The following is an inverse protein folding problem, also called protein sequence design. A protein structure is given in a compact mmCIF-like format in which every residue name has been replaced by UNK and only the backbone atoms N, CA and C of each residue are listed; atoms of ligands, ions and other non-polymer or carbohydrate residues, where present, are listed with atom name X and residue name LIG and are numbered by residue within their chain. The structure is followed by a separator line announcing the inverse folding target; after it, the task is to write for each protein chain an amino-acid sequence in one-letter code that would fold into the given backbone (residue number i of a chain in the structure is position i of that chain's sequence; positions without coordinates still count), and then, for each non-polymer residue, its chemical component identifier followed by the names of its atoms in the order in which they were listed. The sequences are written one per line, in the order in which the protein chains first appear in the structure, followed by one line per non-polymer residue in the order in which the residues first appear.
data_IF_438188017371
#
_entry.id   IF_438188017371
#
_cell.length_a   1.000
_cell.length_b   1.000
_cell.length_c   1.000
_cell.angle_alpha   90.00
_cell.angle_beta   90.00
_cell.angle_gamma   90.00
#
_symmetry.space_group_name_H-M   'P 1'
#
loop_
_entity.id
_entity.type
_entity.pdbx_description
1 polymer ?
#
# COMPACT_ATOMS: atom_id res chain seq x y z
N UNK A 1 -17.65 38.09 14.36
CA UNK A 1 -18.03 37.29 13.47
C UNK A 1 -17.32 38.41 12.01
N UNK A 2 -16.40 37.70 11.60
CA UNK A 2 -16.42 38.30 9.63
C UNK A 2 -16.93 37.10 8.10
N UNK A 3 -18.14 37.68 7.92
CA UNK A 3 -18.38 36.97 6.94
C UNK A 3 -18.00 37.14 5.54
N UNK A 4 -17.76 36.45 4.27
CA UNK A 4 -17.29 36.92 3.42
C UNK A 4 -18.43 36.03 2.79
N UNK A 5 -19.03 36.34 1.67
CA UNK A 5 -19.61 35.26 0.88
C UNK A 5 -19.84 35.82 -0.60
N UNK A 6 -19.59 35.16 -1.82
CA UNK A 6 -19.78 35.61 -2.93
C UNK A 6 -21.06 34.42 -3.36
N UNK A 7 -22.15 35.11 -4.16
CA UNK A 7 -22.84 34.16 -5.00
C UNK A 7 -22.80 33.51 -6.16
N UNK A 8 -22.14 34.20 -6.68
CA UNK A 8 -21.91 34.02 -8.18
C UNK A 8 -20.54 33.75 -8.45
N UNK A 9 -19.16 34.03 -7.68
CA UNK A 9 -18.04 34.10 -7.83
C UNK A 9 -17.18 33.43 -7.02
N UNK A 10 -15.73 33.60 -7.03
CA UNK A 10 -14.78 33.16 -6.02
C UNK A 10 -14.21 34.22 -5.15
N UNK A 11 -14.07 33.93 -3.93
CA UNK A 11 -13.91 35.05 -2.67
C UNK A 11 -12.12 34.88 -2.99
N UNK A 12 -11.36 35.73 -3.81
CA UNK A 12 -10.18 35.99 -3.71
C UNK A 12 -9.28 36.71 -2.14
N UNK A 13 -8.46 35.44 -1.76
CA UNK A 13 -7.86 36.13 -0.50
C UNK A 13 -6.52 36.23 -0.34
N UNK A 14 -5.70 36.93 -0.65
CA UNK A 14 -3.68 37.16 -0.47
C UNK A 14 -3.48 36.63 1.04
N UNK A 15 -2.56 36.14 1.25
CA UNK A 15 -1.90 35.75 2.29
C UNK A 15 -2.64 35.46 3.73
N UNK A 16 -3.48 34.13 3.60
CA UNK A 16 -4.44 33.77 4.61
C UNK A 16 -3.31 32.82 5.91
N UNK A 17 -3.91 33.78 7.05
CA UNK A 17 -3.52 33.23 8.28
C UNK A 17 -4.34 32.74 9.60
N UNK A 18 -4.56 31.39 9.46
CA UNK A 18 -5.63 31.15 10.59
C UNK A 18 -4.10 30.78 12.00
N UNK A 19 -4.61 31.74 13.07
CA UNK A 19 -3.73 31.56 14.07
C UNK A 19 -3.97 30.65 15.14
N UNK A 20 -5.27 30.07 14.97
CA UNK A 20 -5.82 28.86 16.17
C UNK A 20 -6.60 27.62 15.41
N UNK A 21 -7.42 27.02 15.99
CA UNK A 21 -8.19 25.68 15.76
C UNK A 21 -8.20 25.19 14.62
N UNK A 22 -9.19 24.03 14.79
CA UNK A 22 -9.42 23.16 13.17
C UNK A 22 -9.94 23.70 12.34
N UNK A 23 -9.83 23.40 11.25
CA UNK A 23 -10.68 24.18 9.81
C UNK A 23 -11.74 23.44 10.40
N UNK A 24 -12.70 23.83 9.96
CA UNK A 24 -14.20 22.84 10.05
C UNK A 24 -14.83 23.48 9.15
N UNK A 25 -15.66 22.13 8.62
CA UNK A 25 -17.14 21.73 7.39
C UNK A 25 -16.27 22.46 6.16
N UNK A 26 -15.06 22.23 5.83
CA UNK A 26 -14.51 22.08 4.47
C UNK A 26 -14.74 20.61 3.69
N UNK A 27 -15.41 21.21 2.37
CA UNK A 27 -16.00 20.14 1.57
C UNK A 27 -15.07 19.80 0.76
N UNK A 28 -14.31 20.34 0.40
CA UNK A 28 -13.16 20.37 -0.76
C UNK A 28 -12.28 21.28 -0.58
N UNK A 29 -10.53 20.36 -0.76
CA UNK A 29 -9.23 21.46 -0.44
C UNK A 29 -8.70 21.22 -1.38
N UNK A 30 -8.70 21.75 -3.14
CA UNK A 30 -7.70 22.09 -3.84
C UNK A 30 -6.63 22.65 -3.88
N UNK A 31 -5.73 22.05 -3.95
CA UNK A 31 -4.18 23.18 -3.84
C UNK A 31 -2.78 22.50 -4.78
N UNK A 32 -2.89 23.26 -5.40
CA UNK A 32 -1.92 23.28 -6.72
C UNK A 32 -0.45 23.29 -6.47
N UNK A 33 -0.23 23.30 -5.93
CA UNK A 33 1.04 22.96 -4.94
C UNK A 33 1.27 21.78 -3.75
N UNK A 34 2.37 21.83 -3.00
CA UNK A 34 2.00 20.72 -1.77
C UNK A 34 1.32 21.39 -0.26
N UNK A 35 1.26 20.42 0.58
CA UNK A 35 0.35 20.16 1.44
C UNK A 35 1.77 20.00 2.59
N UNK A 36 2.54 20.38 3.34
CA UNK A 36 2.91 20.15 4.01
C UNK A 36 2.16 20.27 5.45
N UNK A 37 2.52 19.35 6.48
CA UNK A 37 1.69 18.57 7.59
C UNK A 37 2.91 19.14 8.43
N UNK A 38 3.36 20.09 9.32
CA UNK A 38 4.65 20.41 9.87
C UNK A 38 3.74 19.98 11.66
N UNK A 39 4.58 19.40 12.15
CA UNK A 39 4.13 19.31 13.76
C UNK A 39 5.80 18.55 14.19
N UNK A 40 5.68 18.83 15.62
CA UNK A 40 6.64 18.05 16.41
C UNK A 40 6.03 16.99 17.20
N UNK A 41 5.09 17.06 17.52
CA UNK A 41 4.00 15.69 17.90
C UNK A 41 3.95 15.08 16.80
N UNK A 42 2.81 13.48 17.39
CA UNK A 42 2.63 12.89 16.09
C UNK A 42 1.18 13.34 15.67
N UNK A 43 1.38 13.23 13.57
CA UNK A 43 0.54 13.52 13.17
C UNK A 43 -0.29 12.09 12.77
N UNK A 44 -1.68 12.99 12.11
CA UNK A 44 -2.69 11.44 11.56
C UNK A 44 -2.99 12.48 10.42
N UNK A 45 -3.10 11.47 9.35
CA UNK A 45 -4.47 11.36 8.22
C UNK A 45 -5.38 10.65 8.60
N UNK A 46 -6.78 11.12 9.81
CA UNK A 46 -7.48 10.48 9.90
C UNK A 46 -8.85 10.10 8.98
N UNK A 47 -9.07 8.81 8.37
CA UNK A 47 -10.64 9.14 7.32
C UNK A 47 -11.32 8.65 8.07
N UNK A 48 -13.08 9.02 8.35
CA UNK A 48 -13.78 8.04 9.25
C UNK A 48 -14.71 7.38 7.98
N UNK A 49 -14.32 7.43 6.84
CA UNK A 49 -14.96 6.80 5.73
C UNK A 49 -16.02 5.58 6.23
N UNK A 50 -17.22 5.42 5.88
CA UNK A 50 -17.93 4.18 5.98
C UNK A 50 -17.57 3.22 5.63
N UNK A 51 -17.25 2.03 6.68
CA UNK A 51 -17.23 0.63 5.98
C UNK A 51 -18.40 0.29 4.92
N UNK A 52 -17.80 -0.04 3.97
CA UNK A 52 -18.45 -0.88 2.97
C UNK A 52 -18.24 -0.45 1.27
N UNK A 53 -17.06 0.41 1.41
CA UNK A 53 -16.88 -0.39 -0.37
C UNK A 53 -16.94 1.50 -0.99
N UNK A 54 -17.31 2.22 -0.52
CA UNK A 54 -17.11 3.77 -1.08
C UNK A 54 -16.61 4.86 -0.62
N UNK A 55 -16.29 4.56 0.27
CA UNK A 55 -15.84 5.69 1.36
C UNK A 55 -14.54 5.09 1.78
N UNK A 56 -13.41 5.06 0.96
CA UNK A 56 -11.62 5.04 1.74
C UNK A 56 -11.30 5.79 1.39
N UNK A 57 -10.51 6.12 2.02
CA UNK A 57 -9.16 7.12 1.59
C UNK A 57 -8.15 6.58 0.04
N UNK A 58 -8.62 7.47 -0.27
CA UNK A 58 -7.77 7.15 -2.13
C UNK A 58 -6.71 8.03 -2.08
N UNK A 59 -5.63 7.54 -1.98
CA UNK A 59 -4.28 8.35 -2.59
C UNK A 59 -3.60 7.68 -4.09
N UNK A 60 -3.63 8.99 -4.95
CA UNK A 60 -3.38 8.29 -6.18
C UNK A 60 -2.56 9.36 -7.05
N UNK A 61 -1.54 9.20 -7.22
CA UNK A 61 -0.68 9.75 -8.50
C UNK A 61 -1.05 9.05 -9.82
N UNK A 62 -1.72 10.29 -10.46
CA UNK A 62 -1.94 10.10 -12.16
C UNK A 62 -0.86 10.23 -12.96
N UNK A 63 0.51 10.36 -12.38
CA UNK A 63 1.42 10.70 -13.26
C UNK A 63 2.69 10.66 -12.79
N UNK A 64 2.98 9.91 -11.34
CA UNK A 64 4.00 9.36 -10.82
C UNK A 64 3.36 7.96 -9.93
N UNK A 65 4.52 8.04 -8.89
CA UNK A 65 4.34 6.99 -7.92
C UNK A 65 3.78 7.90 -6.54
N UNK A 66 3.07 7.26 -5.86
CA UNK A 66 2.78 7.40 -4.22
C UNK A 66 4.33 7.04 -3.75
N UNK A 67 4.90 7.96 -3.07
CA UNK A 67 6.24 7.67 -2.52
C UNK A 67 6.17 7.65 -0.92
N UNK A 68 5.96 6.47 -0.35
CA UNK A 68 6.03 6.51 1.24
C UNK A 68 6.84 5.96 2.02
N UNK A 69 7.80 6.21 2.83
CA UNK A 69 9.02 6.00 3.69
C UNK A 69 8.08 5.18 4.67
N UNK A 70 8.70 3.81 5.24
CA UNK A 70 8.11 2.76 5.94
C UNK A 70 6.87 2.72 5.78
N UNK A 71 6.46 1.72 5.78
CA UNK A 71 4.76 1.83 5.48
C UNK A 71 4.56 -0.05 6.73
N UNK A 72 3.47 0.59 7.19
CA UNK A 72 2.99 -0.86 8.41
C UNK A 72 1.61 -0.62 8.13
N UNK A 73 1.12 -1.69 7.64
CA UNK A 73 -0.29 -2.15 7.50
C UNK A 73 -0.91 -3.08 9.07
N UNK A 74 -1.33 -2.37 10.19
CA UNK A 74 -1.64 -3.14 11.32
C UNK A 74 -3.59 -3.96 10.88
N UNK A 75 -3.87 -3.55 9.82
CA UNK A 75 -5.04 -4.16 9.74
C UNK A 75 -4.98 -5.86 8.86
N UNK A 76 -6.11 -6.48 8.13
CA UNK A 76 -6.41 -7.03 7.37
C UNK A 76 -4.98 -7.35 6.44
N UNK A 77 -5.17 -8.72 5.35
CA UNK A 77 -4.53 -8.28 4.29
C UNK A 77 -4.56 -7.87 3.30
N UNK A 78 -3.40 -7.50 2.55
CA UNK A 78 -3.39 -6.63 1.22
C UNK A 78 -3.84 -7.52 0.09
N UNK A 79 -4.77 -6.54 -0.17
CA UNK A 79 -5.52 -7.14 -1.52
C UNK A 79 -4.81 -6.34 -2.58
N UNK A 80 -5.42 -7.35 -4.20
CA UNK A 80 -5.41 -6.34 -5.06
C UNK A 80 -4.02 -5.68 -5.83
N UNK A 81 -2.87 -6.09 -5.06
CA UNK A 81 -1.61 -5.92 -5.49
C UNK A 81 -1.19 -6.96 -7.04
N UNK A 82 -0.93 -6.17 -7.82
CA UNK A 82 -0.78 -6.71 -9.07
C UNK A 82 0.88 -6.91 -9.41
N UNK A 83 1.67 -6.34 -9.11
CA UNK A 83 3.24 -6.61 -9.01
C UNK A 83 3.31 -6.30 -7.47
N UNK A 84 4.15 -7.09 -6.64
CA UNK A 84 4.97 -6.86 -5.78
C UNK A 84 6.60 -7.16 -5.75
N UNK A 85 7.80 -6.28 -5.52
CA UNK A 85 8.67 -6.04 -6.14
C UNK A 85 9.40 -5.15 -4.81
N UNK A 86 11.08 -6.51 -4.03
CA UNK A 86 11.25 -6.30 -3.24
C UNK A 86 12.88 -6.37 -3.44
N UNK A 87 13.27 -5.46 -3.46
CA UNK A 87 14.75 -4.89 -3.64
C UNK A 87 15.96 -6.12 -2.51
N UNK A 88 15.20 -6.61 -1.19
CA UNK A 88 15.84 -7.19 0.07
C UNK A 88 15.27 -8.25 -0.12
N UNK A 89 15.63 -8.44 1.93
CA UNK A 89 14.60 -9.72 2.06
C UNK A 89 13.19 -9.21 2.12
N UNK A 90 12.67 -10.45 1.45
CA UNK A 90 10.85 -11.02 2.15
C UNK A 90 10.68 -11.77 3.58
N UNK A 91 10.48 -10.99 4.57
CA UNK A 91 10.36 -12.21 5.52
C UNK A 91 9.18 -12.51 6.10
N UNK A 92 9.17 -13.78 6.71
CA UNK A 92 7.62 -14.38 6.93
C UNK A 92 8.02 -14.65 8.44
N UNK A 93 7.27 -13.94 9.42
CA UNK A 93 8.23 -13.90 10.93
C UNK A 93 6.72 -14.87 11.88
N UNK A 94 5.59 -14.78 11.67
CA UNK A 94 4.33 -15.49 12.34
C UNK A 94 5.00 -16.51 13.24
N UNK A 95 4.44 -16.88 14.58
CA UNK A 95 4.48 -17.76 15.39
C UNK A 95 3.42 -18.87 14.40
N UNK A 96 2.53 -18.75 14.39
CA UNK A 96 1.21 -19.58 13.99
C UNK A 96 1.70 -19.91 12.55
N UNK A 97 0.77 -20.68 11.70
CA UNK A 97 0.91 -21.48 10.76
C UNK A 97 0.93 -20.70 9.41
N UNK A 98 2.16 -20.40 8.74
CA UNK A 98 2.36 -20.01 7.43
C UNK A 98 2.39 -20.70 6.19
N UNK A 99 1.80 -19.77 5.40
CA UNK A 99 2.41 -20.96 3.94
C UNK A 99 2.12 -18.99 2.56
N UNK A 100 2.97 -19.85 1.75
CA UNK A 100 1.87 -19.26 0.22
C UNK A 100 1.74 -20.31 -0.68
N UNK A 101 0.94 -19.84 -0.63
CA UNK A 101 -0.65 -20.52 -1.87
C UNK A 101 -0.57 -19.99 -2.84
N UNK A 102 0.36 -20.48 -4.00
CA UNK A 102 -0.50 -20.34 -5.38
C UNK A 102 -1.20 -20.91 -5.94
N UNK A 103 -2.83 -20.29 -6.27
CA UNK A 103 -3.52 -20.70 -7.35
C UNK A 103 -3.77 -20.44 -8.68
N UNK A 104 -2.58 -20.97 -9.16
CA UNK A 104 -3.01 -20.74 -10.79
C UNK A 104 -3.21 -21.95 -10.82
N UNK A 105 -3.98 -22.04 -12.13
CA UNK A 105 -4.02 -23.39 -13.40
C UNK A 105 -3.46 -24.18 -13.45
N UNK A 106 -3.75 -25.49 -12.98
CA UNK A 106 -2.75 -26.20 -13.22
C UNK A 106 -2.43 -26.44 -15.03
N UNK A 107 -1.24 -26.66 -15.45
CA UNK A 107 -0.44 -26.93 -16.45
C UNK A 107 -0.13 -25.98 -17.55
N UNK A 108 1.04 -24.91 -17.30
CA UNK A 108 1.59 -24.03 -18.24
C UNK A 108 2.95 -22.79 -17.44
N UNK A 109 2.58 -21.58 -17.82
CA UNK A 109 3.29 -21.04 -17.41
C UNK A 109 2.93 -20.42 -16.53
N UNK A 110 1.72 -20.80 -15.58
CA UNK A 110 0.95 -20.21 -14.29
C UNK A 110 0.99 -20.96 -13.04
N UNK A 111 2.83 -21.68 -13.07
CA UNK A 111 3.07 -22.41 -11.93
C UNK A 111 3.54 -21.22 -10.76
N UNK A 112 4.12 -21.57 -9.46
CA UNK A 112 4.55 -21.19 -8.28
C UNK A 112 6.05 -21.33 -8.86
N UNK A 113 6.43 -20.06 -9.61
CA UNK A 113 8.07 -20.42 -10.11
C UNK A 113 9.27 -19.84 -8.74
N UNK A 114 9.86 -20.50 -8.40
CA UNK A 114 11.02 -20.04 -7.19
C UNK A 114 12.32 -20.08 -8.09
N UNK A 115 13.49 -18.69 -8.69
CA UNK A 115 14.23 -19.18 -9.10
C UNK A 115 15.75 -18.10 -8.30
N UNK A 116 16.50 -18.62 -9.00
CA UNK A 116 17.66 -17.20 -8.79
C UNK A 116 18.57 -17.13 -9.61
N UNK A 117 18.91 -16.01 -9.91
CA UNK A 117 19.78 -15.33 -11.38
C UNK A 117 21.09 -15.78 -10.74
N UNK A 118 21.45 -15.38 -9.81
CA UNK A 118 22.51 -15.38 -9.35
C UNK A 118 23.35 -16.11 -8.15
N UNK A 119 22.58 -17.59 -8.24
CA UNK A 119 22.72 -18.27 -7.13
C UNK A 119 22.19 -19.41 -7.18
N UNK A 120 22.33 -20.15 -5.62
CA UNK A 120 21.05 -21.37 -5.77
C UNK A 120 19.62 -20.67 -5.06
N UNK A 121 18.85 -21.36 -5.34
CA UNK A 121 17.33 -21.72 -4.44
C UNK A 121 17.65 -22.67 -3.12
N UNK A 122 18.01 -22.21 -1.72
CA UNK A 122 18.11 -22.82 -0.85
C UNK A 122 16.95 -23.46 -0.03
N UNK A 123 16.60 -24.70 0.22
CA UNK A 123 15.42 -24.69 0.69
C UNK A 123 15.69 -25.88 2.04
N UNK A 124 15.80 -25.78 3.32
CA UNK A 124 15.81 -26.27 3.94
C UNK A 124 14.58 -27.38 4.79
N UNK A 125 14.88 -28.77 4.64
CA UNK A 125 13.83 -29.76 5.53
C UNK A 125 12.88 -29.81 4.39
N UNK A 126 12.80 -30.33 3.03
CA UNK A 126 11.94 -30.69 1.69
C UNK A 126 11.17 -31.58 2.05
N UNK A 127 9.78 -31.43 1.69
CA UNK A 127 8.94 -33.18 2.22
C UNK A 127 7.92 -32.30 0.89
N UNK A 128 7.87 -33.42 -0.81
CA UNK A 128 6.70 -33.83 -1.33
C UNK A 128 5.76 -34.47 -1.22
N UNK A 129 4.50 -34.04 -1.01
CA UNK A 129 3.39 -35.05 -0.48
C UNK A 129 2.67 -35.76 -2.01
N UNK A 130 3.56 -35.09 -3.25
CA UNK A 130 3.05 -36.30 -4.39
C UNK A 130 3.47 -36.36 -4.61
N UNK A 131 2.89 -37.72 -5.80
CA UNK A 131 3.66 -38.92 -6.36
C UNK A 131 5.03 -38.75 -7.07
N UNK A 132 5.19 -37.82 -7.71
CA UNK A 132 6.11 -37.75 -8.85
C UNK A 132 6.89 -36.26 -8.91
N UNK A 133 7.92 -36.47 -8.95
CA UNK A 133 9.12 -35.62 -9.23
C UNK A 133 9.98 -35.46 -11.11
N UNK A 134 9.89 -34.42 -11.21
CA UNK A 134 10.04 -34.54 -12.66
C UNK A 134 11.27 -33.31 -12.83
N UNK A 135 12.33 -33.45 -14.11
CA UNK A 135 13.28 -32.64 -14.94
C UNK A 135 14.76 -32.51 -13.78
N UNK A 136 14.81 -33.23 -13.11
CA UNK A 136 15.44 -33.58 -12.21
C UNK A 136 17.35 -33.85 -12.57
N UNK A 137 17.75 -33.53 -12.95
CA UNK A 137 18.93 -33.27 -13.47
C UNK A 137 19.93 -34.67 -12.34
N UNK A 138 20.35 -34.10 -11.67
CA UNK A 138 21.05 -34.37 -10.31
C UNK A 138 20.41 -34.75 -9.03
N UNK A 139 20.24 -35.68 -7.90
CA UNK A 139 20.08 -35.44 -6.15
C UNK A 139 21.59 -35.68 -6.10
N UNK A 140 22.43 -34.64 -5.10
CA UNK A 140 23.70 -35.15 -4.55
C UNK A 140 23.66 -35.14 -2.74
#
# INVERSE_FOLDING_TARGET
DLTLSSTNGCVVVEDVRFNGGALSSVTTLDASGDVSLVDTAAQAITHTGAIGGTADLIVTSTNGCVLVEAVRFNGAAVSEVTTFDASSTLSMTSTGAQAITHAGATGGSSDLAVSSTNGCVVVEAVRFDGAAMSEITTIQ
#
